data_IF_414966507357
#
_entry.id   IF_414966507357
#
_cell.length_a   1.000
_cell.length_b   1.000
_cell.length_c   1.000
_cell.angle_alpha   90.00
_cell.angle_beta   90.00
_cell.angle_gamma   90.00
#
_symmetry.space_group_name_H-M   'P 1'
#
loop_
_entity.id
_entity.type
_entity.pdbx_description
1 polymer ?
#
# COMPACT_ATOMS: atom_id res chain seq x y z
N UNK A 1 15.60 24.17 -14.26
CA UNK A 1 14.61 24.52 -13.36
C UNK A 1 14.72 25.22 -12.42
N UNK A 2 13.68 26.16 -11.57
CA UNK A 2 14.30 26.62 -10.44
C UNK A 2 13.48 25.67 -9.40
N UNK A 3 14.53 25.76 -7.98
CA UNK A 3 14.33 24.72 -6.96
C UNK A 3 12.98 25.18 -6.47
N UNK A 4 11.76 26.21 -6.48
CA UNK A 4 10.57 25.88 -6.30
C UNK A 4 9.80 25.26 -7.20
N UNK A 5 9.83 25.45 -8.45
CA UNK A 5 9.29 24.31 -9.61
C UNK A 5 9.25 23.00 -9.64
N UNK A 6 10.80 22.73 -9.04
CA UNK A 6 10.62 20.97 -9.04
C UNK A 6 9.96 20.50 -7.85
N UNK A 7 9.96 21.69 -6.34
CA UNK A 7 9.23 21.51 -5.78
C UNK A 7 7.98 21.22 -5.13
N UNK A 8 7.18 21.77 -6.30
CA UNK A 8 5.80 22.11 -6.98
C UNK A 8 5.70 20.57 -7.78
N UNK A 9 6.63 20.78 -8.68
CA UNK A 9 6.42 19.47 -9.27
C UNK A 9 6.25 17.80 -8.37
N UNK A 10 7.28 17.72 -7.30
CA UNK A 10 7.47 17.04 -6.60
C UNK A 10 6.06 16.68 -5.85
N UNK A 11 5.37 17.66 -5.21
CA UNK A 11 4.11 17.71 -4.60
C UNK A 11 2.89 17.15 -5.35
N UNK A 12 3.23 17.64 -6.87
CA UNK A 12 1.89 16.94 -7.73
C UNK A 12 1.93 15.24 -7.77
N UNK A 13 3.45 14.98 -8.30
CA UNK A 13 3.51 13.54 -8.08
C UNK A 13 3.29 12.83 -6.97
N UNK A 14 3.55 12.78 -5.76
CA UNK A 14 3.43 12.49 -4.42
C UNK A 14 2.24 12.68 -4.10
N UNK A 15 1.15 13.21 -4.48
CA UNK A 15 -0.30 13.64 -4.42
C UNK A 15 -0.62 12.80 -5.43
N UNK A 16 -0.84 12.48 -6.88
CA UNK A 16 -0.94 11.68 -7.44
C UNK A 16 -0.64 10.13 -7.42
N UNK A 17 0.79 10.00 -6.96
CA UNK A 17 1.13 8.21 -6.40
C UNK A 17 0.49 7.86 -5.21
N UNK A 18 -0.29 8.66 -4.13
CA UNK A 18 -0.85 8.35 -2.74
C UNK A 18 -2.22 8.22 -3.09
N UNK A 19 -3.07 9.28 -4.06
CA UNK A 19 -4.02 8.73 -4.61
C UNK A 19 -4.00 8.54 -6.19
N UNK A 20 -3.43 7.72 -6.29
CA UNK A 20 -3.69 7.34 -7.54
C UNK A 20 -5.26 5.88 -7.89
N UNK A 21 -5.52 5.68 -8.62
CA UNK A 21 -6.48 4.90 -9.10
C UNK A 21 -5.98 3.17 -9.21
N UNK A 22 -4.44 2.94 -9.20
CA UNK A 22 -4.12 1.85 -9.38
C UNK A 22 -3.11 1.40 -8.38
N UNK A 23 -2.88 2.17 -7.31
CA UNK A 23 -1.99 1.98 -6.01
C UNK A 23 -2.76 2.22 -4.80
N UNK A 24 -3.27 0.85 -4.27
CA UNK A 24 -3.97 1.06 -2.99
C UNK A 24 -2.86 1.68 -1.83
N UNK A 25 -3.31 1.65 -1.21
CA UNK A 25 -2.25 2.93 0.11
C UNK A 25 -3.05 2.90 0.89
N UNK A 26 -2.41 2.60 2.32
CA UNK A 26 -3.29 2.73 3.43
C UNK A 26 -1.60 2.45 4.57
N UNK A 27 -2.00 3.46 5.68
CA UNK A 27 -1.18 3.94 6.93
C UNK A 27 -1.56 3.00 8.19
N UNK A 28 -0.65 2.32 8.31
CA UNK A 28 -0.71 1.47 9.80
C UNK A 28 -0.15 1.90 10.49
N UNK A 29 -0.59 1.91 12.00
CA UNK A 29 0.23 1.86 13.50
C UNK A 29 1.05 1.22 13.79
N UNK A 30 1.43 0.48 14.68
CA UNK A 30 2.51 0.02 15.31
C UNK A 30 1.59 -1.72 15.59
N UNK A 31 0.54 -2.09 15.91
CA UNK A 31 -0.59 -2.46 15.74
C UNK A 31 -1.09 -3.49 15.02
N UNK A 32 -0.82 -2.57 14.11
CA UNK A 32 -1.41 -3.06 12.04
C UNK A 32 -2.62 -2.59 12.41
N UNK A 33 -3.21 -1.55 12.37
CA UNK A 33 -4.27 -0.85 12.69
C UNK A 33 -4.48 0.07 11.38
N UNK A 34 -5.47 -0.22 10.47
CA UNK A 34 -4.92 1.10 9.52
C UNK A 34 -5.76 2.44 10.11
N UNK A 35 -4.79 3.11 9.75
CA UNK A 35 -5.34 4.25 10.60
C UNK A 35 -5.72 5.65 9.73
N UNK A 36 -5.97 5.36 8.29
CA UNK A 36 -5.76 6.10 6.90
C UNK A 36 -5.90 5.06 5.69
N UNK A 37 -6.05 5.00 4.54
CA UNK A 37 -5.94 4.76 3.29
C UNK A 37 -6.47 5.65 2.25
N UNK A 38 -6.35 5.64 0.91
CA UNK A 38 -6.85 6.45 -0.05
C UNK A 38 -8.19 5.78 -0.83
N UNK A 39 -8.79 6.35 -1.69
CA UNK A 39 -10.31 6.01 -2.24
C UNK A 39 -9.61 4.75 -2.62
N UNK A 40 -8.58 4.43 -3.26
CA UNK A 40 -8.18 2.75 -4.20
C UNK A 40 -8.39 2.12 -3.76
N UNK A 41 -7.89 1.77 -2.37
CA UNK A 41 -7.65 0.91 -1.01
C UNK A 41 -9.49 0.67 -0.51
N UNK A 42 -9.91 1.77 -0.10
CA UNK A 42 -11.32 2.01 -0.23
C UNK A 42 -12.51 0.55 -0.83
N UNK A 43 -12.52 1.47 -2.77
CA UNK A 43 -13.00 0.42 -3.40
C UNK A 43 -12.48 -0.72 -3.54
N UNK A 44 -11.46 -1.38 -2.95
CA UNK A 44 -11.41 -2.92 -3.52
C UNK A 44 -11.84 -3.55 -1.52
N UNK A 45 -11.76 -3.11 -0.65
CA UNK A 45 -12.00 -3.74 0.46
C UNK A 45 -13.07 -2.85 1.48
N UNK A 46 -13.89 -2.39 1.04
CA UNK A 46 -15.47 -1.57 1.83
C UNK A 46 -14.99 0.24 1.68
N UNK A 47 -15.99 0.68 1.71
CA UNK A 47 -16.13 2.40 2.28
C UNK A 47 -15.87 3.06 3.37
N UNK A 48 -14.95 4.01 2.98
CA UNK A 48 -13.98 4.80 4.02
C UNK A 48 -14.83 5.06 5.41
N UNK A 49 -14.38 4.52 5.98
CA UNK A 49 -14.78 4.57 7.50
C UNK A 49 -14.81 3.19 7.84
N UNK A 50 -15.49 1.75 7.84
CA UNK A 50 -15.55 0.54 8.15
C UNK A 50 -14.27 -0.01 8.36
N UNK A 51 -13.33 0.10 7.45
CA UNK A 51 -12.15 -0.61 7.53
C UNK A 51 -10.83 0.16 8.37
N UNK A 52 -11.18 1.47 8.82
CA UNK A 52 -10.52 2.14 9.63
C UNK A 52 -10.51 2.10 11.07
N UNK A 53 -9.23 1.72 11.86
CA UNK A 53 -9.52 1.15 13.21
C UNK A 53 -9.10 -0.26 13.23
N UNK A 54 -9.56 -1.27 11.95
CA UNK A 54 -9.12 -2.46 11.93
C UNK A 54 -7.98 -3.01 11.53
N UNK A 55 -7.47 -4.32 11.75
CA UNK A 55 -6.31 -4.53 11.56
C UNK A 55 -6.01 -4.97 9.78
N UNK A 56 -5.05 -4.62 9.51
CA UNK A 56 -5.17 -4.79 8.47
C UNK A 56 -5.06 -6.30 7.37
N UNK A 57 -4.86 -7.53 8.47
CA UNK A 57 -5.16 -8.70 8.07
C UNK A 57 -6.42 -8.86 8.48
N UNK A 58 -7.02 -8.70 9.45
CA UNK A 58 -8.49 -8.88 9.35
C UNK A 58 -9.66 -8.60 8.03
N UNK A 59 -9.20 -7.45 7.38
CA UNK A 59 -9.42 -7.32 6.23
C UNK A 59 -8.56 -8.26 5.35
N UNK A 60 -7.39 -8.33 4.53
CA UNK A 60 -6.81 -8.76 3.47
C UNK A 60 -6.28 -10.49 3.71
N UNK A 61 -6.22 -11.25 5.42
CA UNK A 61 -6.11 -12.06 5.34
C UNK A 61 -6.46 -12.78 6.44
N UNK A 62 -8.15 -12.93 6.14
CA UNK A 62 -8.69 -13.74 6.93
C UNK A 62 -8.52 -14.09 8.34
N UNK A 63 -8.25 -12.85 9.47
CA UNK A 63 -7.94 -12.41 10.66
C UNK A 63 -6.66 -12.69 11.26
N UNK A 64 -5.47 -13.05 10.32
CA UNK A 64 -3.91 -13.56 10.79
C UNK A 64 -3.44 -13.01 9.91
N UNK A 65 -1.95 -12.24 10.00
CA UNK A 65 -0.85 -12.21 9.20
C UNK A 65 -0.18 -13.12 8.60
N UNK A 66 -0.09 -12.79 7.25
CA UNK A 66 0.50 -13.38 6.23
C UNK A 66 1.86 -14.34 6.65
N UNK A 67 2.39 -15.28 6.70
CA UNK A 67 3.89 -15.66 6.70
C UNK A 67 4.80 -14.88 5.54
N UNK A 68 5.87 -14.35 6.23
CA UNK A 68 6.58 -13.33 6.31
C UNK A 68 5.99 -12.05 5.38
N UNK A 69 5.16 -11.59 6.79
CA UNK A 69 4.48 -10.33 5.88
C UNK A 69 5.66 -8.97 6.21
N UNK A 70 5.21 -8.82 5.11
CA UNK A 70 6.30 -7.29 4.64
C UNK A 70 6.21 -6.20 5.77
N UNK A 71 5.22 -6.15 6.57
CA UNK A 71 5.18 -5.11 7.36
C UNK A 71 5.90 -5.37 8.69
N UNK A 72 5.42 -6.35 9.25
CA UNK A 72 6.35 -6.77 10.21
C UNK A 72 7.76 -7.03 9.90
N UNK A 73 8.36 -7.27 8.70
CA UNK A 73 9.84 -6.93 8.84
C UNK A 73 10.34 -5.81 8.44
N UNK A 74 9.34 -4.77 7.91
CA UNK A 74 9.88 -3.14 7.93
C UNK A 74 9.04 -2.53 9.14
N UNK A 75 8.86 -2.64 9.80
CA UNK A 75 8.66 -2.41 11.51
C UNK A 75 9.91 -2.91 12.55
N UNK A 76 9.79 -4.46 12.24
CA UNK A 76 11.35 -5.04 13.04
C UNK A 76 12.75 -4.69 12.91
N UNK A 77 12.68 -4.02 11.19
CA UNK A 77 13.94 -3.98 10.49
C UNK A 77 14.37 -2.34 10.19
N UNK A 78 13.61 -1.70 10.72
CA UNK A 78 13.13 -0.06 9.90
C UNK A 78 13.61 0.17 8.60
N UNK A 79 13.00 -0.51 7.54
CA UNK A 79 13.54 -0.66 6.06
C UNK A 79 12.36 -0.74 4.82
N UNK A 80 12.46 -0.51 4.11
CA UNK A 80 11.85 -1.03 3.03
C UNK A 80 11.83 -1.70 2.95
N UNK A 81 10.35 -2.95 2.48
CA UNK A 81 10.31 -4.28 2.34
C UNK A 81 9.80 -4.15 1.09
N UNK A 82 9.75 -5.62 0.33
CA UNK A 82 8.45 -5.92 -0.90
C UNK A 82 7.99 -7.02 -0.81
N UNK A 83 7.15 -7.65 -0.27
CA UNK A 83 6.67 -8.58 -0.50
C UNK A 83 5.69 -9.21 -1.94
N UNK A 84 5.44 -10.21 -2.37
CA UNK A 84 5.16 -10.50 -3.88
C UNK A 84 4.05 -12.13 -2.72
N UNK A 85 2.67 -12.25 -3.44
CA UNK A 85 1.49 -13.32 -2.95
C UNK A 85 0.90 -13.83 -4.11
N UNK A 86 1.05 -14.24 -4.60
CA UNK A 86 0.20 -15.41 -5.40
C UNK A 86 -1.33 -15.70 -4.43
N UNK A 87 -1.93 -15.21 -5.27
CA UNK A 87 -3.49 -15.73 -4.76
C UNK A 87 -4.38 -16.84 -5.30
N UNK A 88 -3.67 -17.30 -6.06
CA UNK A 88 -4.27 -17.77 -7.35
C UNK A 88 -4.83 -17.61 -8.90
N UNK A 89 -5.88 -16.35 -8.26
CA UNK A 89 -6.35 -15.65 -9.33
C UNK A 89 -5.46 -14.09 -10.10
N UNK A 90 -4.90 -13.86 -8.64
CA UNK A 90 -4.29 -12.39 -8.76
C UNK A 90 -3.05 -12.69 -7.99
N UNK A 91 -1.64 -11.89 -8.62
CA UNK A 91 -0.39 -11.87 -8.34
C UNK A 91 -0.10 -10.67 -7.10
N UNK A 92 -0.01 -10.28 -6.31
CA UNK A 92 -0.30 -8.81 -5.78
C UNK A 92 1.32 -8.58 -5.51
N UNK A 93 1.66 -7.37 -5.69
CA UNK A 93 2.66 -6.67 -5.00
C UNK A 93 2.25 -5.86 -4.00
N UNK A 94 3.25 -5.62 -2.98
CA UNK A 94 3.29 -5.01 -1.86
C UNK A 94 4.71 -4.54 -1.75
N UNK A 95 4.57 -3.11 -1.35
CA UNK A 95 5.33 -1.69 -1.01
C UNK A 95 5.31 -1.86 0.78
N UNK A 96 6.10 -1.94 1.60
CA UNK A 96 5.99 -1.41 2.71
C UNK A 96 7.28 -0.45 3.15
N UNK A 97 6.95 1.21 3.57
CA UNK A 97 7.79 1.93 4.18
C UNK A 97 7.36 2.27 5.50
N UNK A 98 8.82 2.18 6.49
CA UNK A 98 8.30 2.64 7.56
C UNK A 98 8.37 4.19 7.82
N UNK A 99 7.66 4.86 8.64
CA UNK A 99 7.17 6.20 8.67
C UNK A 99 7.77 6.01 10.23
N UNK A 100 7.63 7.53 10.51
CA UNK A 100 8.18 8.01 11.88
C UNK A 100 6.98 7.44 13.08
N UNK A 101 7.12 7.01 14.44
CA UNK A 101 6.95 6.68 15.37
C UNK A 101 5.79 5.55 15.31
N UNK A 102 6.51 4.49 14.84
CA UNK A 102 6.24 3.29 14.53
C UNK A 102 4.99 3.07 13.57
N UNK A 103 4.55 4.03 13.05
CA UNK A 103 3.80 3.83 11.87
C UNK A 103 5.03 3.03 10.28
N UNK A 104 3.69 2.76 9.39
CA UNK A 104 3.87 2.48 8.17
C UNK A 104 3.44 2.72 6.76
N UNK A 105 3.64 3.15 5.82
CA UNK A 105 3.15 2.84 4.79
C UNK A 105 2.81 1.70 4.13
N UNK A 106 2.24 0.91 3.37
CA UNK A 106 1.37 -0.14 2.85
C UNK A 106 1.05 0.37 1.47
N UNK A 107 1.83 -0.22 0.65
CA UNK A 107 1.15 0.39 -0.84
C UNK A 107 1.21 -0.81 -1.28
N UNK A 108 -0.12 -1.14 -2.57
CA UNK A 108 -0.36 -2.32 -3.16
C UNK A 108 -0.92 -2.51 -4.91
N UNK A 109 -0.39 -3.28 -5.12
CA UNK A 109 -1.07 -3.32 -6.64
C UNK A 109 -1.06 -5.09 -7.07
N UNK A 110 -2.05 -4.85 -7.77
CA UNK A 110 -2.02 -6.91 -8.74
C UNK A 110 -1.32 -6.62 -9.94
N UNK A 111 -0.04 -7.27 -10.00
CA UNK A 111 0.51 -7.95 -11.28
C UNK A 111 0.15 -8.77 -11.86
N UNK A 112 -0.13 -8.51 -13.32
CA UNK A 112 -0.63 -9.17 -14.34
C UNK A 112 0.77 -10.72 -14.64
N UNK A 113 -0.39 -11.88 -14.72
CA UNK A 113 1.01 -13.14 -14.55
C UNK A 113 1.61 -13.18 -16.17
N UNK A 114 1.12 -12.88 -16.86
CA UNK A 114 1.48 -12.84 -18.30
C UNK A 114 1.96 -11.17 -18.93
N UNK A 115 2.48 -10.52 -17.96
CA UNK A 115 2.65 -9.15 -18.08
C UNK A 115 3.53 -8.12 -19.07
N UNK A 116 3.69 -8.95 -19.98
CA UNK A 116 5.00 -8.67 -21.03
C UNK A 116 4.28 -7.72 -21.91
N UNK A 117 4.97 -6.56 -21.63
CA UNK A 117 4.17 -5.16 -23.12
C UNK A 117 2.59 -4.94 -22.63
N UNK A 118 1.94 -5.55 -22.01
CA UNK A 118 0.37 -5.46 -21.54
C UNK A 118 0.53 -3.80 -21.67
N UNK A 119 -0.39 -3.07 -21.75
CA UNK A 119 -0.73 -1.49 -21.50
C UNK A 119 -2.60 -1.32 -21.02
N UNK A 120 -2.52 -1.45 -19.83
CA UNK A 120 -4.04 -1.32 -19.42
C UNK A 120 -4.33 0.03 -19.87
N UNK A 121 -5.38 0.51 -20.03
CA UNK A 121 -5.97 2.04 -20.35
C UNK A 121 -6.91 2.35 -18.85
N UNK A 122 -5.89 3.44 -18.55
CA UNK A 122 -6.73 4.38 -17.06
C UNK A 122 -7.48 5.08 -17.01
#
# INVERSE_FOLDING_TARGET
MDDNKVKELLGELEASLVNSPHLAVMILDKDMQIVWHNKRFGDEFGESGEVVGKRCFDITAAGKPHAGCPLKVSQKEGRNTKGYFDMGDKLFFFLTIPLKDGYAAKVHTYLPKDGQGKIEEI
#
